data_IF_075128403875
#
_entry.id   IF_075128403875
#
_cell.length_a   1.000
_cell.length_b   1.000
_cell.length_c   1.000
_cell.angle_alpha   90.00
_cell.angle_beta   90.00
_cell.angle_gamma   90.00
#
_symmetry.space_group_name_H-M   'P 1'
#
loop_
_entity.id
_entity.type
_entity.pdbx_description
1 polymer ?
#
# COMPACT_ATOMS: atom_id res chain seq x y z
N UNK A 1 -24.45 -4.85 -14.36
CA UNK A 1 -23.21 -4.85 -12.89
C UNK A 1 -22.64 -3.40 -13.82
N UNK A 2 -22.30 -2.41 -12.11
CA UNK A 2 -21.40 -1.36 -12.50
C UNK A 2 -20.33 -1.58 -12.81
N UNK A 3 -19.81 -0.73 -13.59
CA UNK A 3 -18.16 -0.99 -13.72
C UNK A 3 -17.44 -0.99 -13.07
N UNK A 4 -16.30 -1.72 -12.62
CA UNK A 4 -15.73 -1.70 -11.30
C UNK A 4 -14.07 -1.60 -11.97
N UNK A 5 -12.97 -0.03 -11.53
CA UNK A 5 -11.79 -0.26 -12.06
C UNK A 5 -11.06 -0.30 -10.83
N UNK A 6 -9.70 -0.59 -11.06
CA UNK A 6 -8.60 -0.51 -10.37
C UNK A 6 -7.66 0.70 -10.65
N UNK A 7 -7.70 2.25 -9.83
CA UNK A 7 -6.95 2.86 -10.39
C UNK A 7 -5.37 2.72 -9.79
N UNK A 8 -4.67 1.95 -9.77
CA UNK A 8 -3.31 1.34 -9.58
C UNK A 8 -2.59 0.81 -10.81
N UNK A 9 -1.13 1.00 -10.51
CA UNK A 9 0.02 0.21 -11.51
C UNK A 9 0.58 -1.40 -10.78
N UNK A 10 0.10 -1.29 -8.93
CA UNK A 10 0.83 -2.14 -8.32
C UNK A 10 0.37 -3.40 -9.18
N UNK A 11 1.25 -4.25 -9.28
CA UNK A 11 0.37 -5.41 -9.36
C UNK A 11 0.30 -6.24 -8.38
N UNK A 12 0.64 -6.21 -7.04
CA UNK A 12 -0.13 -6.70 -5.85
C UNK A 12 -1.59 -6.27 -5.48
N UNK A 13 -1.58 -5.47 -5.81
CA UNK A 13 -2.92 -4.74 -5.87
C UNK A 13 -3.93 -5.49 -6.43
N UNK A 14 -3.34 -5.57 -8.00
CA UNK A 14 -4.65 -6.37 -9.16
C UNK A 14 -4.68 -7.88 -8.42
N UNK A 15 -3.28 -8.49 -7.86
CA UNK A 15 -3.75 -9.59 -7.16
C UNK A 15 -4.41 -9.89 -6.40
N UNK A 16 -4.92 -9.05 -5.03
CA UNK A 16 -5.62 -9.25 -4.03
C UNK A 16 -7.18 -8.50 -5.12
N UNK A 17 -7.49 -7.50 -6.08
CA UNK A 17 -8.60 -7.54 -6.39
C UNK A 17 -9.23 -8.45 -6.92
N UNK A 18 -7.80 -9.73 -7.95
CA UNK A 18 -8.32 -11.42 -8.68
C UNK A 18 -9.53 -11.81 -6.74
N UNK A 19 -8.97 -12.01 -6.28
CA UNK A 19 -9.79 -12.25 -5.15
C UNK A 19 -10.48 -12.23 -4.57
N UNK A 20 -11.42 -10.68 -5.18
CA UNK A 20 -12.93 -10.91 -5.31
C UNK A 20 -14.09 -11.57 -5.75
N UNK A 21 -13.37 -11.98 -6.85
CA UNK A 21 -13.98 -12.90 -8.04
C UNK A 21 -14.83 -12.01 -8.70
N UNK A 22 -14.70 -10.94 -9.33
CA UNK A 22 -15.51 -9.97 -10.02
C UNK A 22 -14.65 -9.44 -11.29
N UNK A 23 -15.32 -9.25 -12.40
CA UNK A 23 -14.49 -8.48 -13.33
C UNK A 23 -14.05 -7.26 -13.26
N UNK A 24 -13.04 -6.40 -13.26
CA UNK A 24 -12.76 -5.46 -13.03
C UNK A 24 -11.64 -4.91 -14.10
N UNK A 25 -11.62 -3.12 -14.48
CA UNK A 25 -10.61 -2.98 -15.13
C UNK A 25 -9.23 -1.92 -14.53
N UNK A 26 -8.27 -2.04 -14.67
CA UNK A 26 -6.95 -1.62 -14.53
C UNK A 26 -6.67 0.00 -15.48
N UNK A 27 -6.65 1.30 -14.73
CA UNK A 27 -6.35 2.02 -15.24
C UNK A 27 -5.52 3.04 -14.12
N UNK A 28 -4.71 3.13 -14.72
CA UNK A 28 -3.27 3.59 -13.76
C UNK A 28 -3.64 5.28 -13.50
N UNK A 29 -3.69 5.73 -11.83
CA UNK A 29 -3.86 7.10 -12.01
C UNK A 29 -2.14 8.01 -12.28
N UNK A 30 -2.20 9.12 -12.39
CA UNK A 30 -1.00 9.92 -12.66
C UNK A 30 -0.68 10.82 -11.55
N UNK A 31 -1.74 11.10 -10.47
CA UNK A 31 -1.94 11.60 -9.22
C UNK A 31 -0.35 12.09 -8.57
N UNK A 32 0.12 13.20 -8.36
CA UNK A 32 1.01 13.18 -7.25
C UNK A 32 1.15 13.06 -6.30
N UNK A 33 2.13 11.49 -5.72
CA UNK A 33 1.88 11.23 -4.52
C UNK A 33 3.07 11.81 -3.33
N UNK A 34 3.19 12.98 -3.28
CA UNK A 34 3.59 13.38 -2.00
C UNK A 34 2.89 13.88 -1.17
N UNK A 35 3.40 13.27 0.03
CA UNK A 35 2.85 13.51 1.26
C UNK A 35 3.58 14.38 2.31
N UNK A 36 2.99 15.11 2.84
CA UNK A 36 3.31 16.13 3.94
C UNK A 36 3.24 15.36 5.53
N UNK A 37 4.17 15.16 5.88
CA UNK A 37 4.50 14.42 7.54
C UNK A 37 4.63 14.87 8.26
N UNK A 38 4.33 16.38 8.33
CA UNK A 38 3.89 17.36 9.48
C UNK A 38 2.06 16.70 9.64
N UNK A 39 1.57 16.64 8.92
CA UNK A 39 -0.05 16.19 9.45
C UNK A 39 -0.46 15.09 9.58
N UNK A 40 -1.75 15.06 9.96
CA UNK A 40 -2.22 13.23 10.13
C UNK A 40 -2.00 12.26 9.33
N UNK A 41 -0.96 11.68 9.20
CA UNK A 41 -0.62 10.51 8.02
C UNK A 41 -1.89 9.19 7.72
N UNK A 42 -2.54 9.43 8.60
CA UNK A 42 -4.12 8.31 8.11
C UNK A 42 -4.65 9.29 7.19
N UNK A 43 -5.03 10.61 7.43
CA UNK A 43 -5.75 11.35 6.38
C UNK A 43 -4.72 11.70 5.47
N UNK A 44 -3.39 12.10 5.47
CA UNK A 44 -2.36 11.94 4.13
C UNK A 44 -3.00 11.39 2.80
N UNK A 45 -2.86 10.33 3.74
CA UNK A 45 -3.02 8.36 3.13
C UNK A 45 -4.14 8.51 2.42
N UNK A 46 -5.24 8.19 2.89
CA UNK A 46 -6.50 8.65 2.73
C UNK A 46 -6.45 9.77 1.25
N UNK A 47 -6.43 10.72 1.80
CA UNK A 47 -6.39 12.26 0.69
C UNK A 47 -5.59 11.83 -0.34
N UNK A 48 -4.42 10.35 -0.45
CA UNK A 48 -3.85 10.62 -1.97
C UNK A 48 -4.65 8.98 -2.86
N UNK A 49 -4.89 8.31 -1.55
CA UNK A 49 -6.17 7.39 -1.94
C UNK A 49 -7.54 8.23 -3.10
N UNK A 50 -7.45 8.82 -2.54
CA UNK A 50 -9.22 10.08 -2.97
C UNK A 50 -8.56 10.44 -4.35
N UNK A 51 -7.39 11.41 -4.24
CA UNK A 51 -6.80 11.81 -5.40
C UNK A 51 -6.50 10.53 -6.82
N UNK A 52 -6.23 9.21 -6.32
CA UNK A 52 -6.10 8.26 -7.53
C UNK A 52 -7.28 8.16 -7.94
N UNK A 53 -8.26 7.95 -7.19
CA UNK A 53 -9.58 7.44 -7.57
C UNK A 53 -10.32 8.71 -8.13
N UNK A 54 -10.20 9.62 -7.85
CA UNK A 54 -10.69 11.08 -8.51
C UNK A 54 -10.39 10.73 -9.99
N UNK A 55 -8.87 10.72 -10.14
CA UNK A 55 -8.17 10.98 -11.36
C UNK A 55 -8.97 10.36 -12.48
N UNK A 56 -8.88 8.98 -12.10
CA UNK A 56 -9.67 7.81 -13.13
C UNK A 56 -11.03 8.03 -13.22
N UNK A 57 -11.70 8.26 -12.08
CA UNK A 57 -12.96 8.60 -12.03
C UNK A 57 -13.67 9.88 -13.18
N UNK A 58 -12.94 11.20 -13.31
CA UNK A 58 -13.61 12.19 -13.95
C UNK A 58 -13.18 12.06 -15.80
N UNK A 59 -13.18 10.85 -15.95
CA UNK A 59 -13.25 10.07 -17.15
C UNK A 59 -14.19 8.99 -17.31
N UNK A 60 -14.29 8.35 -15.96
CA UNK A 60 -14.91 7.00 -16.10
C UNK A 60 -16.51 7.08 -15.15
N UNK A 61 -17.23 7.93 -15.34
CA UNK A 61 -18.68 8.35 -14.68
C UNK A 61 -19.42 7.34 -14.23
N UNK A 62 -19.45 6.78 -15.38
CA UNK A 62 -20.04 5.21 -14.84
C UNK A 62 -19.83 3.96 -13.92
N UNK A 63 -18.67 4.36 -13.53
CA UNK A 63 -17.68 3.24 -12.62
C UNK A 63 -17.80 3.58 -11.55
N UNK A 64 -17.56 2.35 -10.84
CA UNK A 64 -16.89 2.22 -9.45
C UNK A 64 -15.26 2.59 -9.30
N UNK A 65 -14.86 3.48 -9.07
CA UNK A 65 -13.39 3.44 -9.17
C UNK A 65 -12.66 3.18 -7.88
N UNK A 66 -11.91 2.16 -7.46
CA UNK A 66 -10.90 1.76 -6.28
C UNK A 66 -9.37 2.56 -6.67
N UNK A 67 -9.72 3.22 -5.61
CA UNK A 67 -7.73 3.69 -5.36
C UNK A 67 -7.81 3.70 -4.01
N UNK A 68 -5.81 3.35 -4.05
CA UNK A 68 -5.58 2.86 -2.87
C UNK A 68 -3.50 3.86 -3.05
N UNK A 69 -3.79 4.02 -1.68
CA UNK A 69 -1.97 4.14 -1.41
C UNK A 69 -1.46 3.68 -0.36
N UNK A 70 0.10 3.44 0.03
CA UNK A 70 0.78 2.76 1.13
C UNK A 70 1.85 3.29 1.47
N UNK A 71 1.85 3.39 2.57
CA UNK A 71 3.07 4.08 3.47
C UNK A 71 3.86 3.15 4.70
N UNK A 72 5.23 3.14 4.47
CA UNK A 72 5.49 2.45 5.98
C UNK A 72 6.17 3.46 6.93
N UNK A 73 5.74 3.53 8.50
CA UNK A 73 6.09 4.53 9.48
C UNK A 73 6.63 3.92 10.61
N UNK A 74 7.91 4.47 10.74
CA UNK A 74 8.54 3.92 11.98
C UNK A 74 9.04 5.40 12.50
N UNK A 75 9.31 5.57 13.61
CA UNK A 75 9.81 6.34 14.32
C UNK A 75 9.25 7.85 13.98
N UNK A 76 8.44 8.31 13.19
CA UNK A 76 7.59 8.87 12.71
C UNK A 76 8.64 9.44 11.41
N UNK A 77 9.52 8.52 11.00
CA UNK A 77 9.59 8.89 9.71
C UNK A 77 8.98 7.78 8.34
N UNK A 78 7.92 8.48 7.62
CA UNK A 78 7.71 7.90 6.23
C UNK A 78 8.48 7.59 5.50
N UNK A 79 8.57 6.26 5.49
CA UNK A 79 9.69 5.62 4.65
C UNK A 79 8.91 5.29 2.94
N UNK A 80 9.08 5.86 1.84
CA UNK A 80 8.52 5.13 0.43
C UNK A 80 9.08 4.47 0.14
N UNK A 81 9.54 4.51 -1.12
CA UNK A 81 9.92 3.55 -2.39
C UNK A 81 11.62 4.30 -1.55
N UNK A 82 12.78 3.26 -1.77
CA UNK A 82 13.77 3.65 -1.92
C UNK A 82 14.81 4.41 -2.98
N UNK A 83 15.09 5.07 -2.94
CA UNK A 83 15.96 5.78 -3.72
C UNK A 83 16.87 5.16 -4.57
N UNK A 84 18.12 4.06 -3.59
CA UNK A 84 19.14 3.42 -4.35
C UNK A 84 18.82 1.99 -3.70
N UNK A 85 19.96 1.44 -3.63
CA UNK A 85 20.37 0.12 -2.91
C UNK A 85 21.32 1.12 -1.13
N UNK A 86 21.26 2.14 -1.36
CA UNK A 86 22.37 2.65 0.40
C UNK A 86 20.63 2.87 1.14
N UNK A 87 20.23 3.21 -0.02
CA UNK A 87 18.34 4.28 0.89
C UNK A 87 17.78 2.59 1.21
N UNK A 88 17.61 1.52 0.34
CA UNK A 88 17.30 0.20 0.80
C UNK A 88 17.93 -0.05 2.10
N UNK A 89 19.31 -0.16 1.97
CA UNK A 89 20.12 -0.60 3.21
C UNK A 89 19.69 0.03 4.43
N UNK A 90 19.23 1.57 4.34
CA UNK A 90 19.67 2.20 5.57
C UNK A 90 17.83 1.98 6.02
N UNK A 91 16.80 1.96 5.26
CA UNK A 91 15.51 1.31 5.80
C UNK A 91 15.60 0.49 6.22
N UNK A 92 15.84 -0.47 6.15
CA UNK A 92 16.02 -2.27 6.06
C UNK A 92 16.80 -2.33 7.89
N UNK A 93 18.00 -1.49 7.49
CA UNK A 93 18.63 -1.51 9.02
C UNK A 93 17.44 -0.69 10.14
N UNK A 94 16.72 0.58 9.55
CA UNK A 94 16.04 0.93 10.68
C UNK A 94 14.55 0.11 11.25
N UNK A 95 14.11 -1.01 10.22
CA UNK A 95 13.00 -2.07 10.42
C UNK A 95 13.94 -3.04 11.40
N UNK A 96 15.15 -3.65 10.96
CA UNK A 96 15.60 -4.56 11.64
C UNK A 96 15.67 -4.37 13.77
N UNK A 97 15.21 -5.25 13.93
CA UNK A 97 14.38 -5.94 15.29
C UNK A 97 13.53 -4.64 15.76
N UNK A 98 12.93 -4.09 15.13
CA UNK A 98 12.09 -3.00 15.34
C UNK A 98 10.62 -3.04 14.83
N UNK A 99 9.72 -2.40 15.55
CA UNK A 99 8.17 -2.37 14.73
C UNK A 99 7.97 -1.19 14.32
N UNK A 100 7.35 -1.35 13.20
CA UNK A 100 7.03 -0.25 12.30
C UNK A 100 5.28 -0.55 11.98
N UNK A 101 4.98 0.58 11.44
CA UNK A 101 3.74 0.52 10.71
C UNK A 101 3.51 0.64 9.72
N UNK A 102 2.65 -0.21 8.72
CA UNK A 102 1.99 0.20 7.43
C UNK A 102 0.40 0.45 7.67
N UNK A 103 0.62 1.93 6.66
CA UNK A 103 -0.93 2.90 6.36
C UNK A 103 -1.58 2.17 5.15
N UNK A 104 -2.19 1.69 5.03
CA UNK A 104 -3.07 1.76 3.37
C UNK A 104 -4.68 2.57 3.59
N UNK A 105 -4.41 3.82 2.58
CA UNK A 105 -5.70 3.84 2.23
C UNK A 105 -5.90 3.54 1.34
N UNK A 106 -7.66 3.85 1.33
CA UNK A 106 -8.41 3.65 0.04
C UNK A 106 -9.38 4.05 0.14
N UNK A 107 -10.07 4.38 -1.33
CA UNK A 107 -11.00 5.10 -1.84
C UNK A 107 -11.32 4.53 -2.34
N UNK A 108 -13.24 4.22 -2.60
CA UNK A 108 -14.17 3.77 -3.47
C UNK A 108 -15.23 5.18 -3.66
N UNK A 109 -15.13 5.31 -4.75
CA UNK A 109 -15.40 6.32 -5.85
C UNK A 109 -16.74 6.14 -6.85
N UNK A 110 -18.13 6.33 -6.74
CA UNK A 110 -18.81 6.20 -7.60
C UNK A 110 -19.50 8.00 -7.91
N UNK A 111 -20.54 7.89 -8.71
CA UNK A 111 -21.34 9.17 -8.53
C UNK A 111 -21.99 9.25 -7.36
N UNK A 112 -22.03 10.30 -7.23
CA UNK A 112 -22.99 10.66 -5.52
C UNK A 112 -22.34 9.95 -4.51
N UNK A 113 -21.43 8.50 -4.42
CA UNK A 113 -20.85 8.57 -3.52
C UNK A 113 -19.36 8.46 -3.16
N UNK A 114 -18.74 8.52 -1.97
CA UNK A 114 -17.35 8.66 -1.78
C UNK A 114 -17.10 7.71 -0.26
N UNK A 115 -16.28 6.81 -0.51
CA UNK A 115 -16.50 5.84 0.75
C UNK A 115 -14.58 5.87 1.13
N UNK A 116 -14.33 6.77 2.00
CA UNK A 116 -12.39 6.22 1.96
C UNK A 116 -12.12 6.52 3.73
N UNK A 117 -11.10 5.56 3.53
CA UNK A 117 -10.42 4.82 4.81
C UNK A 117 -9.14 4.73 4.85
N UNK A 118 -8.77 3.84 5.94
CA UNK A 118 -7.79 3.57 5.97
C UNK A 118 -7.51 2.66 7.06
N UNK A 119 -6.78 1.36 6.89
CA UNK A 119 -6.16 0.58 7.71
C UNK A 119 -4.60 0.46 8.17
N UNK A 120 -4.51 0.10 9.22
CA UNK A 120 -2.97 0.43 9.89
C UNK A 120 -2.78 -1.26 10.20
N UNK A 121 -1.36 -1.70 10.22
CA UNK A 121 -1.30 -3.02 10.30
C UNK A 121 0.53 -2.97 11.26
N UNK A 122 0.41 -3.45 12.47
CA UNK A 122 2.06 -2.94 12.93
C UNK A 122 2.76 -4.59 12.38
N UNK A 123 4.03 -4.38 12.17
CA UNK A 123 5.30 -5.02 11.47
C UNK A 123 6.02 -5.43 12.65
N UNK A 124 6.50 -6.89 12.93
CA UNK A 124 7.56 -7.00 14.17
C UNK A 124 8.88 -7.56 13.07
N UNK A 125 9.81 -7.19 12.86
CA UNK A 125 10.93 -7.41 12.38
C UNK A 125 12.08 -8.06 13.31
N UNK A 126 12.31 -9.14 12.85
CA UNK A 126 13.74 -9.89 13.63
C UNK A 126 14.86 -8.95 13.50
N UNK A 127 15.54 -9.35 13.92
CA UNK A 127 17.40 -9.10 13.73
C UNK A 127 17.89 -9.18 12.36
N UNK A 128 18.35 -8.67 11.55
CA UNK A 128 18.68 -8.67 10.26
C UNK A 128 20.31 -8.31 10.41
N UNK A 129 21.70 -9.86 10.31
CA UNK A 129 22.38 -8.56 9.80
C UNK A 129 23.00 -7.80 8.79
N UNK A 130 24.27 -7.43 8.71
CA UNK A 130 24.45 -6.49 7.58
C UNK A 130 24.72 -7.51 6.17
N UNK A 131 25.10 -8.67 6.55
CA UNK A 131 25.03 -10.34 5.36
C UNK A 131 23.59 -9.89 5.01
N UNK A 132 22.63 -10.05 5.86
CA UNK A 132 20.98 -10.56 5.33
C UNK A 132 20.60 -9.64 4.47
N UNK A 133 20.88 -8.00 4.86
CA UNK A 133 20.74 -6.82 4.79
C UNK A 133 20.93 -7.24 2.76
N UNK A 134 22.54 -7.31 2.66
CA UNK A 134 23.00 -7.31 1.38
C UNK A 134 22.60 -7.82 0.68
N UNK A 135 22.69 -8.87 1.25
CA UNK A 135 21.56 -10.21 0.28
C UNK A 135 20.39 -9.90 -0.15
N UNK A 136 19.89 -9.30 0.51
CA UNK A 136 18.10 -9.20 0.45
C UNK A 136 18.01 -7.85 -0.46
N UNK A 137 18.75 -7.05 -0.57
CA UNK A 137 19.06 -5.51 -1.60
C UNK A 137 19.46 -5.70 -2.76
N UNK A 138 20.54 -7.60 -3.12
CA UNK A 138 20.74 -7.60 -3.93
C UNK A 138 19.78 -8.71 -4.59
N UNK A 139 18.86 -8.76 -4.45
CA UNK A 139 17.57 -9.72 -5.34
C UNK A 139 16.43 -8.52 -6.05
N UNK A 140 16.68 -7.27 -5.61
CA UNK A 140 16.20 -6.28 -6.44
C UNK A 140 14.62 -5.94 -5.79
N UNK A 141 14.58 -7.25 -4.74
CA UNK A 141 13.06 -7.69 -4.69
C UNK A 141 12.54 -5.93 -3.43
N UNK A 142 13.46 -5.23 -2.85
CA UNK A 142 13.06 -4.09 -2.05
C UNK A 142 13.20 -2.73 -2.89
N UNK A 143 13.57 -2.78 -3.87
CA UNK A 143 13.52 -1.93 -5.05
C UNK A 143 12.74 -0.49 -5.00
N UNK A 144 11.39 -1.11 -5.46
CA UNK A 144 10.03 -0.93 -6.11
C UNK A 144 9.16 -0.81 -4.50
N UNK A 145 9.20 -1.34 -3.15
CA UNK A 145 8.34 -1.05 -2.28
C UNK A 145 8.82 -0.49 -1.47
N UNK A 146 7.49 0.39 -0.91
CA UNK A 146 7.80 1.12 0.75
C UNK A 146 8.24 0.20 2.04
N UNK A 147 9.36 1.34 2.75
CA UNK A 147 9.96 0.41 3.69
C UNK A 147 10.73 -0.36 2.66
N UNK A 148 11.56 -0.89 1.71
CA UNK A 148 12.00 -1.67 0.92
C UNK A 148 11.87 -3.41 1.33
N UNK A 149 10.50 -3.56 1.42
CA UNK A 149 10.42 -5.09 1.97
C UNK A 149 9.49 -5.78 1.54
N UNK A 150 8.99 -6.85 1.19
CA UNK A 150 7.83 -7.25 0.55
C UNK A 150 7.08 -8.73 1.66
N UNK A 151 6.09 -8.62 1.96
CA UNK A 151 5.57 -9.30 3.17
C UNK A 151 5.43 -10.62 2.65
N UNK A 152 5.13 -10.66 1.43
CA UNK A 152 5.12 -12.20 0.96
C UNK A 152 5.69 -12.61 -0.11
N UNK A 153 6.95 -11.83 -0.36
CA UNK A 153 8.09 -12.40 -1.10
C UNK A 153 9.16 -13.18 0.08
N UNK A 154 10.88 -13.11 -0.48
CA UNK A 154 12.00 -13.36 0.10
C UNK A 154 12.26 -12.13 1.28
N UNK A 155 11.54 -10.90 1.64
CA UNK A 155 11.74 -10.65 3.18
C UNK A 155 10.55 -11.02 3.95
N UNK A 156 9.17 -12.18 3.42
CA UNK A 156 8.96 -12.89 4.92
C UNK A 156 9.83 -13.07 5.91
N UNK A 157 10.79 -14.03 5.89
CA UNK A 157 11.45 -14.74 6.66
C UNK A 157 12.41 -13.61 7.64
N UNK A 158 12.62 -12.37 7.51
CA UNK A 158 12.05 -11.00 8.49
C UNK A 158 11.49 -11.15 9.62
N UNK A 159 10.27 -11.02 9.12
CA UNK A 159 8.79 -10.79 9.69
C UNK A 159 8.58 -11.54 10.81
N UNK A 160 8.72 -11.10 12.35
CA UNK A 160 8.23 -12.52 13.09
C UNK A 160 6.52 -12.53 13.53
N UNK A 161 6.25 -11.03 12.73
CA UNK A 161 4.62 -11.32 13.51
C UNK A 161 3.83 -9.91 12.59
N UNK A 162 2.41 -10.03 12.78
CA UNK A 162 2.15 -8.68 12.48
C UNK A 162 1.16 -8.93 13.55
N UNK A 163 0.81 -7.34 13.64
CA UNK A 163 -0.66 -7.13 14.33
C UNK A 163 -1.83 -6.04 13.51
N UNK A 164 -2.67 -6.77 13.08
CA UNK A 164 -3.46 -6.44 11.98
C UNK A 164 -3.60 -7.09 11.00
N UNK A 165 -4.12 -6.38 9.56
CA UNK A 165 -4.72 -7.15 8.24
C UNK A 165 -3.27 -7.15 7.40
N UNK A 166 -3.18 -8.44 7.23
CA UNK A 166 -1.75 -8.65 6.41
C UNK A 166 -2.07 -7.96 4.75
N UNK A 167 -3.33 -8.36 4.32
CA UNK A 167 -3.26 -7.46 3.19
C UNK A 167 -3.19 -5.69 2.86
N UNK A 168 -3.54 -4.93 3.78
CA UNK A 168 -2.85 -4.25 4.43
C UNK A 168 -1.65 -3.75 4.22
N UNK A 169 -0.64 -4.97 4.28
CA UNK A 169 0.88 -4.61 4.73
C UNK A 169 1.02 -5.18 3.19
N UNK A 170 0.81 -6.03 2.13
CA UNK A 170 0.63 -5.91 1.03
C UNK A 170 0.08 -4.58 0.13
N UNK A 171 -1.08 -3.71 0.13
CA UNK A 171 -1.09 -2.49 -0.11
C UNK A 171 -2.87 -2.60 -0.72
N UNK A 172 -3.68 -3.04 0.02
CA UNK A 172 -4.95 -3.47 -0.25
C UNK A 172 -5.32 -4.21 0.45
N UNK A 173 -6.28 -3.46 1.52
CA UNK A 173 -7.09 -4.38 2.60
C UNK A 173 -8.75 -4.94 2.34
N UNK A 174 -7.99 -5.96 1.26
CA UNK A 174 -8.90 -6.78 0.35
C UNK A 174 -10.50 -7.32 1.32
N UNK A 175 -10.34 -7.67 2.32
CA UNK A 175 -11.65 -7.69 3.47
C UNK A 175 -12.47 -6.37 3.46
N UNK A 176 -11.66 -5.50 3.97
CA UNK A 176 -12.64 -3.81 4.02
C UNK A 176 -13.61 -3.54 2.80
N UNK A 177 -12.42 -3.91 1.60
CA UNK A 177 -12.93 -3.31 0.44
C UNK A 177 -13.21 -3.95 -0.43
N UNK A 178 -13.85 -5.15 -0.25
CA UNK A 178 -15.10 -6.17 -0.16
C UNK A 178 -16.35 -5.81 0.63
N UNK A 179 -16.14 -5.67 1.72
CA UNK A 179 -17.45 -5.05 2.61
C UNK A 179 -17.93 -4.18 2.35
N UNK A 180 -17.17 -3.17 1.63
CA UNK A 180 -17.54 -1.85 1.36
C UNK A 180 -18.65 -1.99 0.01
N UNK A 181 -17.38 -2.49 -0.86
CA UNK A 181 -17.95 -2.81 -2.39
C UNK A 181 -19.47 -3.35 -1.98
N UNK A 182 -20.19 -3.89 -1.11
CA UNK A 182 -21.57 -4.22 -1.02
C UNK A 182 -22.30 -2.89 -1.22
N UNK A 183 -21.98 -1.92 -1.17
CA UNK A 183 -23.01 -0.92 -1.01
C UNK A 183 -22.86 -0.27 -2.09
N UNK A 184 -22.25 0.10 -3.02
CA UNK A 184 -21.69 0.54 -4.62
C UNK A 184 -22.24 -0.45 -5.38
#
# INVERSE_FOLDING_TARGET
MQRLILASKSPRRRELMDLLNKPYEVIVSEADESIDSSNDLRKEIEHLAYKKAETVFKDNRDAVVVGADTIVVINNEVLGKPKDEDDARRMLRLLSNNVHKVITGVCILSEGKIDNFSCVTKVYFNEMSEEEIDEYVASFEPMDKAGSYAIQGFGAKYIRAIEGDYYTVMGLPIAEVYKRLKSF
#
